data_IF_931575555642
#
_entry.id   IF_931575555642
#
_cell.length_a   1.000
_cell.length_b   1.000
_cell.length_c   1.000
_cell.angle_alpha   90.00
_cell.angle_beta   90.00
_cell.angle_gamma   90.00
#
_symmetry.space_group_name_H-M   'P 1'
#
loop_
_entity.id
_entity.type
_entity.pdbx_description
1 polymer ?
#
# COMPACT_ATOMS: atom_id res chain seq x y z
N UNK A 1 -10.20 22.66 2.84
CA UNK A 1 -9.43 21.69 3.54
C UNK A 1 -8.83 20.37 2.65
N UNK A 2 -7.64 20.06 2.60
CA UNK A 2 -7.05 19.05 2.12
C UNK A 2 -8.03 18.13 2.29
N UNK A 3 -7.78 17.28 1.05
CA UNK A 3 -8.41 15.67 1.27
C UNK A 3 -8.08 15.04 0.15
N UNK A 4 -7.54 13.81 -0.21
CA UNK A 4 -6.40 13.18 -0.93
C UNK A 4 -7.42 11.27 -0.82
N UNK A 5 -7.27 10.52 -1.62
CA UNK A 5 -7.04 9.19 -1.69
C UNK A 5 -5.70 8.47 -1.55
N UNK A 6 -5.68 8.54 -0.33
CA UNK A 6 -4.66 7.79 0.34
C UNK A 6 -3.89 6.61 0.28
N UNK A 7 -5.43 5.30 0.24
CA UNK A 7 -4.66 4.05 -0.35
C UNK A 7 -5.58 3.49 -1.39
N UNK A 8 -4.99 2.62 -2.40
CA UNK A 8 -6.69 2.29 -3.43
C UNK A 8 -5.81 0.85 -2.88
N UNK A 9 -6.44 0.16 -2.28
CA UNK A 9 -6.59 -1.01 -1.56
C UNK A 9 -7.33 -2.29 -2.34
N UNK A 10 -8.22 -1.91 -2.92
CA UNK A 10 -9.26 -2.54 -3.81
C UNK A 10 -10.04 -2.08 -4.47
N UNK A 11 -10.94 -2.52 -5.74
CA UNK A 11 -11.35 -2.09 -6.24
C UNK A 11 -13.08 -1.79 -5.19
N UNK A 12 -13.08 -2.26 -3.88
CA UNK A 12 -14.42 -1.89 -3.12
C UNK A 12 -13.92 -1.49 -2.25
N UNK A 13 -12.28 -1.33 -2.07
CA UNK A 13 -11.77 -0.38 -0.54
C UNK A 13 -10.63 0.47 -0.68
N UNK A 14 -10.80 1.75 -0.66
CA UNK A 14 -10.37 3.07 -0.14
C UNK A 14 -10.09 3.54 1.22
N UNK A 15 -9.21 4.07 1.49
CA UNK A 15 -8.41 5.32 2.44
C UNK A 15 -8.44 6.29 1.41
N UNK A 16 -9.03 7.60 2.42
CA UNK A 16 -9.02 8.85 2.61
C UNK A 16 -8.31 9.32 3.51
N UNK A 17 -7.43 10.25 3.29
CA UNK A 17 -6.37 11.13 4.46
C UNK A 17 -6.60 12.49 3.73
N UNK A 18 -6.11 13.48 5.35
CA UNK A 18 -6.55 15.23 5.23
C UNK A 18 -6.61 15.94 5.92
N UNK A 19 -7.04 16.90 6.42
CA UNK A 19 -7.15 17.84 7.29
C UNK A 19 -8.92 16.97 7.87
N UNK A 20 -8.67 17.13 8.96
CA UNK A 20 -10.03 17.27 10.21
C UNK A 20 -11.22 17.50 9.64
N UNK A 21 -11.16 19.02 9.24
CA UNK A 21 -12.48 19.13 8.95
C UNK A 21 -12.97 18.64 7.15
N UNK A 22 -11.83 18.13 6.53
CA UNK A 22 -12.31 17.60 5.38
C UNK A 22 -13.11 15.97 5.60
N UNK A 23 -12.28 15.75 6.16
CA UNK A 23 -12.41 14.48 7.05
C UNK A 23 -14.04 14.24 7.58
N UNK A 24 -14.71 15.14 8.16
CA UNK A 24 -15.98 15.45 8.82
C UNK A 24 -16.76 15.26 7.71
N UNK A 25 -16.48 16.07 6.69
CA UNK A 25 -17.44 16.44 5.75
C UNK A 25 -17.51 15.60 4.44
N UNK A 26 -16.64 14.49 4.15
CA UNK A 26 -16.46 13.37 3.68
C UNK A 26 -17.30 11.99 4.75
N UNK A 27 -16.81 11.85 6.11
CA UNK A 27 -18.04 11.01 6.61
C UNK A 27 -19.66 11.28 6.83
N UNK A 28 -19.82 12.59 6.59
CA UNK A 28 -21.20 12.93 6.59
C UNK A 28 -22.15 12.88 4.90
N UNK A 29 -21.31 12.72 4.18
CA UNK A 29 -21.62 12.45 3.02
C UNK A 29 -21.54 11.18 2.38
N UNK A 30 -20.79 10.37 3.45
CA UNK A 30 -20.58 8.90 3.18
C UNK A 30 -22.02 8.41 3.71
N UNK A 31 -22.26 8.63 5.03
CA UNK A 31 -23.64 8.22 5.73
C UNK A 31 -25.17 9.18 4.81
N UNK A 32 -24.94 10.23 4.34
CA UNK A 32 -26.32 9.86 3.19
C UNK A 32 -25.79 9.79 2.11
N UNK A 33 -24.97 9.20 1.52
CA UNK A 33 -25.06 7.73 0.29
C UNK A 33 -24.92 6.84 1.18
N UNK A 34 -25.03 6.45 2.14
CA UNK A 34 -25.25 5.13 2.68
C UNK A 34 -23.91 4.31 2.42
N UNK A 35 -22.61 5.02 1.68
CA UNK A 35 -21.73 3.85 2.09
C UNK A 35 -20.57 3.91 3.48
N UNK A 36 -20.28 2.47 3.46
CA UNK A 36 -19.59 2.49 5.11
C UNK A 36 -18.63 3.42 4.85
N UNK A 37 -18.29 4.00 6.01
CA UNK A 37 -16.87 4.74 6.19
C UNK A 37 -16.98 4.28 7.77
N UNK A 38 -15.12 4.39 8.04
CA UNK A 38 -14.83 3.89 9.54
C UNK A 38 -13.63 4.72 9.71
N UNK A 39 -13.85 5.90 10.53
CA UNK A 39 -12.90 6.61 11.03
C UNK A 39 -11.25 5.54 11.37
N UNK A 40 -10.31 6.12 11.16
CA UNK A 40 -9.22 5.10 11.71
C UNK A 40 -8.32 5.96 12.93
N UNK A 41 -8.05 5.19 13.66
CA UNK A 41 -6.94 5.91 14.93
C UNK A 41 -5.65 5.95 14.63
N UNK A 42 -5.39 7.15 13.91
CA UNK A 42 -3.89 7.10 13.56
C UNK A 42 -3.52 8.56 13.83
N UNK A 43 -2.17 8.62 14.09
CA UNK A 43 -1.59 10.44 14.63
C UNK A 43 -1.49 11.28 13.30
N UNK A 44 -1.53 10.41 11.91
CA UNK A 44 -1.45 11.55 10.57
C UNK A 44 -2.19 11.62 9.67
N UNK A 45 -2.05 12.22 8.93
CA UNK A 45 -3.02 12.04 7.34
C UNK A 45 -1.77 11.66 6.64
N UNK A 46 -1.39 10.46 7.05
CA UNK A 46 -0.49 9.50 6.02
C UNK A 46 -0.92 9.92 4.68
N UNK A 47 0.53 9.90 3.86
CA UNK A 47 0.13 9.84 2.25
C UNK A 47 -1.04 10.66 1.72
N UNK A 48 -0.32 11.96 2.47
CA UNK A 48 -0.84 13.32 1.55
C UNK A 48 -0.25 14.36 2.06
N UNK A 49 -0.14 15.23 0.79
CA UNK A 49 0.75 16.76 1.38
C UNK A 49 0.63 17.21 2.62
N UNK A 50 -0.36 16.59 3.65
CA UNK A 50 -0.08 17.15 5.27
C UNK A 50 1.22 16.76 5.38
N UNK A 51 1.43 15.68 5.43
CA UNK A 51 3.25 14.87 5.54
C UNK A 51 3.88 15.78 5.11
N UNK A 52 4.16 16.50 3.99
CA UNK A 52 4.95 17.37 3.11
C UNK A 52 6.26 17.34 4.05
N UNK A 53 6.00 18.45 5.23
CA UNK A 53 7.24 18.76 6.37
C UNK A 53 7.96 17.89 6.68
N UNK A 54 7.42 16.20 6.83
CA UNK A 54 8.59 15.22 6.94
C UNK A 54 9.09 14.94 5.83
N UNK A 55 8.96 14.91 4.69
CA UNK A 55 9.83 14.97 3.32
C UNK A 55 11.06 14.87 3.61
N UNK A 56 11.74 16.41 3.83
CA UNK A 56 13.06 16.46 3.92
C UNK A 56 13.91 15.87 5.08
N UNK A 57 13.53 15.24 6.03
CA UNK A 57 14.25 14.33 6.84
C UNK A 57 14.33 12.75 6.25
N UNK A 58 13.26 11.96 5.55
CA UNK A 58 12.84 11.02 5.00
C UNK A 58 14.04 11.36 3.87
N UNK A 59 13.70 11.87 2.92
CA UNK A 59 14.73 11.88 1.95
C UNK A 59 16.39 11.98 2.59
N UNK A 60 17.01 12.84 3.32
CA UNK A 60 18.31 12.41 4.04
C UNK A 60 18.47 11.27 4.79
N UNK A 61 17.66 10.81 5.35
CA UNK A 61 17.87 9.53 5.80
C UNK A 61 17.53 8.28 4.96
N UNK A 62 17.30 8.34 3.28
CA UNK A 62 17.26 8.08 2.38
C UNK A 62 18.91 7.69 1.75
N UNK A 63 19.21 8.93 1.80
CA UNK A 63 20.60 9.18 1.19
C UNK A 63 21.97 8.42 2.00
N UNK A 64 21.65 8.37 3.06
CA UNK A 64 22.28 7.27 4.28
C UNK A 64 22.39 6.11 3.81
N UNK A 65 21.70 5.14 2.88
CA UNK A 65 21.17 4.15 2.92
C UNK A 65 21.66 3.99 1.17
N UNK A 66 22.56 2.93 1.27
CA UNK A 66 23.12 2.28 0.47
C UNK A 66 22.03 1.49 -0.59
N UNK A 67 20.92 1.68 -1.14
CA UNK A 67 20.03 1.12 -2.09
C UNK A 67 20.66 0.13 -3.62
N UNK A 68 20.67 -0.95 -3.79
CA UNK A 68 21.07 -1.36 -5.18
C UNK A 68 19.66 -1.78 -5.73
N UNK A 69 20.45 -2.58 -6.87
CA UNK A 69 19.08 -3.17 -8.03
C UNK A 69 18.40 -4.60 -7.40
N UNK A 70 17.22 -4.44 -7.21
CA UNK A 70 16.39 -5.29 -6.70
C UNK A 70 16.81 -6.58 -7.55
N UNK A 71 17.12 -7.70 -6.77
CA UNK A 71 17.28 -8.70 -7.25
C UNK A 71 15.87 -9.37 -8.06
N UNK A 72 14.30 -8.85 -7.76
CA UNK A 72 13.45 -9.16 -8.29
C UNK A 72 12.37 -8.53 -8.64
N UNK A 73 11.83 -7.93 -9.30
CA UNK A 73 11.07 -6.64 -9.12
C UNK A 73 10.63 -6.27 -8.55
N UNK A 74 10.14 -4.94 -8.05
CA UNK A 74 9.29 -4.62 -6.65
C UNK A 74 7.99 -3.52 -7.20
N UNK A 75 6.97 -4.09 -6.91
CA UNK A 75 5.72 -3.32 -7.06
C UNK A 75 5.69 -2.38 -6.69
N UNK A 76 6.15 -0.60 -6.86
CA UNK A 76 5.91 0.21 -6.15
C UNK A 76 4.93 0.98 -5.79
N UNK A 77 4.37 0.84 -4.76
CA UNK A 77 3.36 2.17 -4.14
C UNK A 77 2.94 3.60 -5.16
N UNK A 78 3.79 3.84 -5.36
CA UNK A 78 3.46 5.40 -5.88
C UNK A 78 3.36 5.21 -7.51
N UNK A 79 4.06 4.83 -7.97
CA UNK A 79 4.10 4.30 -9.45
C UNK A 79 2.87 3.33 -9.49
N UNK A 80 2.68 2.11 -9.35
CA UNK A 80 2.01 1.06 -9.56
C UNK A 80 2.92 0.55 -10.49
N UNK A 81 4.03 0.16 -10.49
CA UNK A 81 4.61 -0.57 -11.60
C UNK A 81 5.83 -1.27 -10.75
N UNK A 82 6.21 -2.12 -11.73
CA UNK A 82 7.60 -2.97 -11.48
C UNK A 82 8.77 -2.22 -11.67
N UNK A 83 9.42 -1.89 -10.60
CA UNK A 83 11.20 -1.55 -10.97
C UNK A 83 11.84 -2.03 -10.10
N UNK A 84 13.09 -1.98 -10.72
CA UNK A 84 14.25 -2.97 -10.96
C UNK A 84 15.28 -2.48 -11.16
N UNK A 85 15.28 -0.73 -10.99
CA UNK A 85 16.00 0.18 -10.95
C UNK A 85 16.20 0.49 -9.41
N UNK A 86 17.54 0.97 -9.06
CA UNK A 86 17.25 1.26 -7.70
C UNK A 86 17.67 3.23 -7.61
N UNK A 87 17.95 3.69 -8.15
CA UNK A 87 17.79 4.79 -8.59
C UNK A 87 16.29 5.62 -8.72
N UNK A 88 15.43 4.69 -9.54
CA UNK A 88 14.14 4.89 -9.47
C UNK A 88 13.24 4.55 -8.23
N UNK A 89 13.72 3.40 -7.66
CA UNK A 89 13.29 3.29 -6.22
C UNK A 89 13.43 4.26 -5.28
N UNK A 90 14.93 4.72 -5.05
CA UNK A 90 15.27 5.81 -4.04
C UNK A 90 14.23 6.88 -4.23
N UNK A 91 13.61 7.55 -5.94
CA UNK A 91 13.05 8.91 -5.99
C UNK A 91 11.35 8.13 -5.25
N UNK A 92 11.26 7.19 -5.86
CA UNK A 92 10.17 6.63 -5.41
C UNK A 92 9.31 6.32 -4.21
N UNK A 93 10.49 5.53 -3.20
CA UNK A 93 10.43 5.61 -1.66
C UNK A 93 10.64 7.18 -0.71
N UNK A 94 11.10 7.97 -1.50
CA UNK A 94 11.16 8.99 -0.84
C UNK A 94 9.98 10.12 -0.84
N UNK A 95 9.31 9.61 -1.97
CA UNK A 95 7.77 10.31 -2.32
C UNK A 95 6.90 9.70 -1.72
N UNK A 96 6.79 8.55 -1.33
CA UNK A 96 5.88 7.80 -0.59
C UNK A 96 5.19 7.96 0.38
N UNK A 97 5.47 8.75 1.24
CA UNK A 97 4.85 9.11 2.76
C UNK A 97 4.24 10.42 2.14
N UNK A 98 4.24 10.88 0.85
CA UNK A 98 3.44 12.04 0.56
C UNK A 98 2.20 11.51 -1.08
N UNK A 99 2.60 10.46 -1.18
CA UNK A 99 1.85 10.53 -2.42
C UNK A 99 1.12 8.97 -1.98
N UNK A 100 -0.31 9.22 -2.92
CA UNK A 100 -0.98 7.96 -2.18
C UNK A 100 -0.22 6.09 -2.47
N UNK A 101 -1.19 5.04 -2.09
CA UNK A 101 -0.38 3.79 -2.08
C UNK A 101 -1.15 2.96 -3.47
N UNK A 102 -0.89 2.61 -3.82
CA UNK A 102 -1.70 2.20 -5.86
C UNK A 102 -1.26 1.06 -5.21
N UNK A 103 -2.09 0.42 -4.34
CA UNK A 103 -2.01 -1.49 -3.85
C UNK A 103 -2.42 -2.34 -5.05
N UNK A 104 -3.39 -1.90 -5.14
CA UNK A 104 -4.67 -2.42 -6.00
C UNK A 104 -3.79 -2.64 -7.29
N UNK A 105 -2.85 -1.40 -8.16
CA UNK A 105 -2.77 -1.30 -9.45
C UNK A 105 -1.38 -2.05 -9.29
N UNK A 106 -0.69 -1.78 -8.12
CA UNK A 106 0.94 -2.41 -8.23
C UNK A 106 0.57 -4.34 -7.70
N UNK A 107 0.02 -4.88 -6.97
CA UNK A 107 -0.68 -5.96 -7.28
C UNK A 107 -1.32 -6.71 -8.69
N UNK A 108 -2.07 -6.05 -9.79
CA UNK A 108 -2.62 -6.45 -10.96
C UNK A 108 -1.20 -6.26 -11.90
N UNK A 109 0.13 -5.56 -11.39
CA UNK A 109 0.97 -5.53 -12.05
C UNK A 109 2.28 -6.93 -11.98
N UNK A 110 2.11 -7.27 -10.43
CA UNK A 110 2.36 -8.53 -10.55
C UNK A 110 1.79 -10.11 -11.05
N UNK A 111 0.49 -9.76 -10.73
CA UNK A 111 -0.41 -10.80 -11.83
C UNK A 111 0.15 -10.73 -12.97
N UNK A 112 -0.21 -9.80 -13.88
CA UNK A 112 0.31 -9.70 -15.17
C UNK A 112 1.32 -9.94 -15.86
N UNK A 113 2.45 -9.71 -14.59
CA UNK A 113 4.01 -10.69 -15.11
C UNK A 113 3.79 -12.04 -14.43
N UNK A 114 2.60 -12.75 -14.10
CA UNK A 114 2.67 -14.03 -14.23
C UNK A 114 2.72 -14.60 -12.35
N UNK A 115 2.46 -13.34 -11.78
CA UNK A 115 2.45 -14.13 -10.36
C UNK A 115 0.88 -14.74 -10.25
N UNK A 116 1.55 -15.86 -9.73
CA UNK A 116 0.08 -16.81 -9.82
C UNK A 116 -0.65 -16.81 -8.08
N UNK A 117 0.65 -16.78 -6.80
CA UNK A 117 0.97 -16.74 -5.34
C UNK A 117 1.35 -15.84 -4.84
N UNK A 118 0.62 -15.85 -3.80
CA UNK A 118 1.56 -14.39 -3.04
C UNK A 118 1.08 -14.82 -1.55
N UNK A 119 2.49 -14.52 -1.49
CA UNK A 119 2.71 -14.42 0.20
C UNK A 119 3.18 -13.67 1.02
N UNK A 120 1.63 -13.45 2.31
CA UNK A 120 2.14 -12.05 3.10
C UNK A 120 2.78 -12.59 4.17
N UNK A 121 4.08 -12.45 3.97
CA UNK A 121 5.29 -12.68 5.02
C UNK A 121 5.32 -11.45 6.25
N UNK A 122 4.59 -11.66 7.39
CA UNK A 122 4.23 -10.62 8.18
C UNK A 122 2.74 -11.17 9.11
N UNK A 123 2.34 -10.63 10.53
CA UNK A 123 1.96 -11.03 11.41
C UNK A 123 0.51 -10.70 10.95
N UNK A 124 -0.53 -11.55 10.88
CA UNK A 124 -2.12 -11.47 10.48
C UNK A 124 -2.24 -11.66 9.32
N UNK A 125 -3.15 -11.52 8.39
CA UNK A 125 -3.82 -12.05 6.86
C UNK A 125 -4.46 -10.79 6.26
N UNK A 126 -4.09 -9.76 6.14
CA UNK A 126 -4.86 -8.30 5.91
C UNK A 126 -4.50 -7.94 4.02
N UNK A 127 -3.56 -8.03 3.99
CA UNK A 127 -2.95 -8.28 2.69
C UNK A 127 -3.09 -9.44 2.24
N UNK A 128 -3.62 -10.30 2.15
CA UNK A 128 -4.02 -11.81 1.79
C UNK A 128 -5.50 -11.40 1.40
N UNK A 129 -6.23 -10.99 2.27
CA UNK A 129 -7.82 -10.24 1.90
C UNK A 129 -8.11 -9.94 1.39
N UNK A 130 -7.23 -8.68 0.86
CA UNK A 130 -7.06 -7.72 -0.14
C UNK A 130 -6.87 -8.56 -1.44
N UNK A 131 -5.62 -9.13 -1.80
CA UNK A 131 -6.05 -10.20 -2.68
C UNK A 131 -6.47 -10.86 -3.02
N UNK A 132 -7.55 -11.30 -2.55
CA UNK A 132 -8.43 -11.93 -3.03
C UNK A 132 -10.38 -10.86 -3.10
N UNK A 133 -9.95 -9.64 -3.06
CA UNK A 133 -10.58 -8.80 -3.37
C UNK A 133 -10.27 -8.13 -4.72
N UNK A 134 -8.76 -8.21 -4.96
CA UNK A 134 -8.38 -7.41 -6.15
C UNK A 134 -8.84 -8.53 -7.72
N UNK A 135 -8.26 -10.30 -6.62
CA UNK A 135 -8.28 -10.99 -7.84
C UNK A 135 -8.91 -12.38 -7.12
N UNK A 136 -9.82 -13.13 -7.67
CA UNK A 136 -10.04 -13.88 -6.95
C UNK A 136 -9.77 -15.37 -6.93
N UNK A 137 -8.67 -15.41 -8.64
CA UNK A 137 -8.43 -16.34 -9.32
C UNK A 137 -6.78 -16.73 -8.63
N UNK A 138 -6.27 -16.12 -7.88
CA UNK A 138 -4.68 -15.68 -7.53
C UNK A 138 -5.20 -16.45 -5.83
N UNK A 139 -3.93 -17.22 -5.79
CA UNK A 139 -3.53 -18.36 -4.82
C UNK A 139 -3.50 -17.01 -3.41
N UNK A 140 -3.64 -16.86 -2.24
CA UNK A 140 -2.80 -16.01 -1.11
C UNK A 140 -3.34 -16.36 -0.05
N UNK A 141 -1.72 -16.41 0.39
CA UNK A 141 -1.13 -17.19 1.68
C UNK A 141 -0.80 -16.32 3.02
N UNK A 142 -1.47 -16.52 4.06
CA UNK A 142 -0.62 -15.43 5.50
C UNK A 142 0.52 -16.55 5.70
N UNK A 143 1.71 -16.20 5.97
CA UNK A 143 2.63 -16.58 6.72
C UNK A 143 3.43 -15.66 7.45
N UNK A 144 2.93 -15.54 8.61
CA UNK A 144 3.24 -14.71 9.93
C UNK A 144 3.88 -15.85 11.10
N UNK A 145 3.74 -16.64 11.03
CA UNK A 145 4.43 -17.35 11.92
C UNK A 145 5.63 -18.41 11.41
N UNK A 146 6.21 -19.13 12.00
CA UNK A 146 7.35 -20.22 11.42
C UNK A 146 6.46 -21.36 10.58
N UNK A 147 5.50 -21.92 11.28
CA UNK A 147 4.38 -23.19 10.85
C UNK A 147 3.39 -23.01 9.76
N UNK A 148 2.88 -21.48 9.67
CA UNK A 148 2.65 -21.06 8.53
C UNK A 148 3.13 -21.12 7.59
N UNK A 149 4.52 -20.49 7.21
CA UNK A 149 5.74 -20.29 6.53
C UNK A 149 5.57 -21.48 6.04
N UNK A 150 6.21 -22.24 6.91
CA UNK A 150 6.25 -24.04 6.45
C UNK A 150 5.01 -24.70 5.37
N UNK A 151 4.16 -24.38 6.09
CA UNK A 151 2.67 -24.98 5.93
C UNK A 151 2.29 -24.12 4.22
N UNK A 152 2.78 -22.91 3.79
CA UNK A 152 2.85 -22.09 2.71
C UNK A 152 3.70 -22.68 1.79
N UNK A 153 5.22 -23.08 1.69
CA UNK A 153 6.01 -24.00 1.00
C UNK A 153 5.52 -25.08 0.85
N UNK A 154 4.81 -25.96 1.47
CA UNK A 154 4.75 -27.46 1.25
C UNK A 154 3.61 -27.64 0.78
N UNK A 155 2.47 -26.71 0.40
CA UNK A 155 1.18 -26.53 -0.70
C UNK A 155 1.35 -25.94 -1.82
N UNK A 156 2.78 -25.53 -2.06
CA UNK A 156 3.10 -25.12 -3.63
C UNK A 156 3.38 -25.80 -4.38
#
# INVERSE_FOLDING_TARGET
GVLVIANENSPAQVVASGSIPAIERLEALAAERKVRAVRLAVAGAFHSELMRPALPAVVEALEAIDIRDPRMSIAENVAGELITDAGRLRELVSLQLVSPVRWDTGIRSLARAGATTFIEAGPGDVLTKLMKRIDGSVRAVAAGSPDAARSAITST
#
